data_IF_879201897193
#
_entry.id   IF_879201897193
#
_cell.length_a   1.000
_cell.length_b   1.000
_cell.length_c   1.000
_cell.angle_alpha   90.00
_cell.angle_beta   90.00
_cell.angle_gamma   90.00
#
_symmetry.space_group_name_H-M   'P 1'
#
loop_
_entity.id
_entity.type
_entity.pdbx_description
1 polymer ?
#
# COMPACT_ATOMS: atom_id res chain seq x y z
N UNK A 1 -25.74 6.31 -3.02
CA UNK A 1 -24.65 5.89 -3.45
C UNK A 1 -23.44 6.65 -2.25
N UNK A 2 -22.76 6.06 -1.20
CA UNK A 2 -22.07 6.53 -0.19
C UNK A 2 -20.70 7.40 -0.67
N UNK A 3 -20.39 8.52 -0.43
CA UNK A 3 -19.34 9.20 -1.41
C UNK A 3 -17.80 8.36 -1.17
N UNK A 4 -17.51 7.58 0.00
CA UNK A 4 -16.64 6.78 0.16
C UNK A 4 -16.76 5.72 -0.91
N UNK A 5 -17.84 5.35 -1.56
CA UNK A 5 -17.74 4.39 -2.48
C UNK A 5 -16.98 4.65 -3.98
N UNK A 6 -17.86 6.06 -4.14
CA UNK A 6 -17.32 6.74 -5.40
C UNK A 6 -15.59 7.02 -5.24
N UNK A 7 -14.95 7.70 -4.38
CA UNK A 7 -14.16 7.98 -3.84
C UNK A 7 -13.03 6.30 -4.30
N UNK A 8 -13.61 5.20 -3.46
CA UNK A 8 -12.84 3.88 -3.86
C UNK A 8 -12.94 3.58 -5.24
N UNK A 9 -13.87 3.65 -5.72
CA UNK A 9 -14.39 3.82 -7.28
C UNK A 9 -13.49 4.27 -7.98
N UNK A 10 -13.20 5.36 -7.96
CA UNK A 10 -11.99 6.46 -8.55
C UNK A 10 -10.68 6.18 -8.16
N UNK A 11 -10.13 5.62 -7.23
CA UNK A 11 -9.10 5.54 -6.61
C UNK A 11 -8.44 3.75 -7.18
N UNK A 12 -9.49 3.05 -7.85
CA UNK A 12 -9.65 1.74 -8.58
C UNK A 12 -9.32 2.04 -9.72
N UNK A 13 -10.36 2.90 -10.33
CA UNK A 13 -9.86 3.18 -11.85
C UNK A 13 -8.71 3.44 -12.13
N UNK A 14 -8.22 4.85 -11.29
CA UNK A 14 -7.13 5.76 -11.53
C UNK A 14 -5.38 4.81 -11.22
N UNK A 15 -5.42 3.53 -10.55
CA UNK A 15 -4.59 2.10 -10.33
C UNK A 15 -4.80 1.88 -11.04
N UNK A 16 -5.74 1.10 -12.00
CA UNK A 16 -5.70 0.21 -12.77
C UNK A 16 -5.40 0.96 -14.36
N UNK A 17 -5.29 1.75 -14.68
CA UNK A 17 -4.94 3.07 -15.94
C UNK A 17 -3.72 3.06 -15.32
N UNK A 18 -2.94 3.52 -14.35
CA UNK A 18 -1.70 3.62 -14.32
C UNK A 18 -1.23 2.60 -14.06
N UNK A 19 -1.54 1.38 -13.78
CA UNK A 19 -0.71 0.56 -13.84
C UNK A 19 -0.69 -0.30 -15.39
N UNK A 20 -1.85 -0.15 -16.15
CA UNK A 20 -1.94 -0.47 -18.11
C UNK A 20 -0.71 0.24 -18.66
N UNK A 21 -0.75 1.78 -18.19
CA UNK A 21 0.00 2.84 -18.87
C UNK A 21 2.21 2.22 -17.93
N UNK A 22 1.59 1.72 -16.96
CA UNK A 22 2.96 1.49 -16.32
C UNK A 22 3.62 0.30 -17.08
N UNK A 23 2.86 -0.69 -17.37
CA UNK A 23 2.68 -2.19 -18.12
C UNK A 23 3.17 -1.80 -19.28
N UNK A 24 2.30 -0.90 -20.37
CA UNK A 24 2.80 -0.78 -21.76
C UNK A 24 4.41 -0.28 -21.84
N UNK A 25 4.78 1.00 -21.14
CA UNK A 25 5.81 1.71 -20.50
C UNK A 25 7.06 0.43 -20.08
N UNK A 26 7.28 0.00 -19.76
CA UNK A 26 7.86 -1.09 -18.91
C UNK A 26 7.27 -2.79 -18.84
N UNK A 27 7.51 -3.40 -19.79
CA UNK A 27 6.40 -4.58 -19.93
C UNK A 27 7.68 -5.44 -19.39
N UNK A 28 7.27 -6.24 -18.37
CA UNK A 28 8.05 -7.48 -17.65
C UNK A 28 7.52 -8.35 -18.58
N UNK A 29 8.05 -9.69 -18.45
CA UNK A 29 8.43 -11.14 -19.19
C UNK A 29 6.72 -11.58 -17.99
N UNK A 30 5.85 -12.74 -18.67
CA UNK A 30 5.23 -13.44 -17.90
C UNK A 30 5.45 -14.01 -16.61
N UNK A 31 6.71 -15.04 -17.28
CA UNK A 31 7.41 -15.77 -16.44
C UNK A 31 8.10 -14.95 -15.11
N UNK A 32 8.53 -13.56 -15.06
CA UNK A 32 9.28 -13.27 -14.38
C UNK A 32 8.21 -12.61 -13.37
N UNK A 33 6.93 -11.68 -14.04
CA UNK A 33 5.81 -11.17 -13.12
C UNK A 33 5.59 -12.18 -12.31
N UNK A 34 5.34 -13.44 -12.49
CA UNK A 34 4.78 -14.48 -11.73
C UNK A 34 5.71 -14.60 -10.65
N UNK A 35 7.12 -15.28 -10.66
CA UNK A 35 7.84 -15.05 -9.84
C UNK A 35 7.88 -13.88 -8.82
N UNK A 36 8.36 -13.08 -9.42
CA UNK A 36 8.38 -11.57 -8.81
C UNK A 36 7.20 -11.09 -8.11
N UNK A 37 5.61 -11.38 -8.00
CA UNK A 37 4.74 -11.29 -7.37
C UNK A 37 4.92 -12.09 -6.73
N UNK A 38 5.40 -13.34 -6.65
CA UNK A 38 5.27 -14.44 -5.22
C UNK A 38 6.59 -13.78 -4.37
N UNK A 39 8.05 -13.82 -4.59
CA UNK A 39 8.97 -13.18 -3.95
C UNK A 39 8.37 -11.82 -3.43
N UNK A 40 8.25 -10.81 -4.10
CA UNK A 40 7.47 -9.07 -3.72
C UNK A 40 6.56 -9.40 -2.80
N UNK A 41 5.70 -10.24 -2.92
CA UNK A 41 4.30 -10.12 -2.03
C UNK A 41 4.39 -10.29 -0.33
N UNK A 42 5.55 -11.24 -0.41
CA UNK A 42 5.60 -11.99 1.14
C UNK A 42 6.63 -10.97 1.44
N UNK A 43 7.83 -10.44 0.70
CA UNK A 43 8.76 -9.49 1.13
C UNK A 43 7.97 -7.79 2.21
N UNK A 44 6.80 -7.46 0.82
CA UNK A 44 5.81 -6.67 1.16
C UNK A 44 5.12 -6.68 1.88
N UNK A 45 4.25 -7.96 2.43
CA UNK A 45 3.40 -8.22 3.61
C UNK A 45 3.89 -8.21 5.14
N UNK A 46 5.00 -8.40 4.79
CA UNK A 46 6.21 -8.51 5.68
C UNK A 46 6.74 -7.09 6.30
N UNK A 47 7.20 -6.55 5.58
CA UNK A 47 7.72 -5.04 5.56
C UNK A 47 6.51 -4.35 6.19
N UNK A 48 5.31 -4.13 5.03
CA UNK A 48 3.93 -3.78 5.62
C UNK A 48 4.03 -3.45 6.76
N UNK A 49 3.33 -5.12 7.41
CA UNK A 49 3.40 -5.61 8.55
C UNK A 49 4.07 -4.98 10.05
N UNK A 50 5.36 -5.17 9.84
CA UNK A 50 6.30 -3.71 10.71
C UNK A 50 6.08 -2.33 10.11
N UNK A 51 5.85 -2.04 9.17
CA UNK A 51 6.09 -0.28 9.21
C UNK A 51 4.27 -0.13 10.02
N UNK A 52 3.53 -1.19 10.16
CA UNK A 52 2.52 -0.80 10.68
C UNK A 52 2.39 -0.62 11.89
N UNK A 53 2.67 -1.54 12.81
CA UNK A 53 3.38 -1.42 14.06
C UNK A 53 4.19 -0.67 14.68
N UNK A 54 5.10 -0.71 13.60
CA UNK A 54 6.20 0.28 14.66
C UNK A 54 5.21 1.78 13.84
N UNK A 55 4.88 2.04 13.25
CA UNK A 55 3.57 3.28 13.14
C UNK A 55 2.77 3.69 13.80
N UNK A 56 2.29 2.28 14.75
CA UNK A 56 1.15 2.47 15.68
C UNK A 56 1.98 2.71 16.83
N UNK A 57 2.97 1.66 16.88
CA UNK A 57 3.45 2.29 18.30
C UNK A 57 4.31 4.01 18.14
N UNK A 58 4.73 4.23 17.17
CA UNK A 58 5.19 5.50 17.01
C UNK A 58 3.92 6.42 17.48
N UNK A 59 2.88 6.52 16.34
CA UNK A 59 1.97 7.08 16.93
C UNK A 59 0.87 7.24 18.27
N UNK A 60 0.96 5.78 18.73
CA UNK A 60 0.85 5.60 20.14
C UNK A 60 1.89 6.49 21.11
N UNK A 61 3.21 6.02 21.12
CA UNK A 61 4.19 7.13 22.12
C UNK A 61 3.60 8.62 21.72
N UNK A 62 3.81 8.91 20.22
CA UNK A 62 3.44 10.31 20.00
C UNK A 62 2.23 11.19 20.92
N UNK A 63 1.33 10.09 20.42
CA UNK A 63 -0.60 10.27 21.32
C UNK A 63 -0.15 10.56 23.05
N UNK A 64 0.92 9.43 23.32
CA UNK A 64 0.80 9.61 24.61
C UNK A 64 1.59 10.65 25.58
N UNK A 65 2.85 10.53 24.75
CA UNK A 65 3.71 11.75 24.90
C UNK A 65 2.77 13.23 24.98
N UNK A 66 2.15 13.66 24.33
CA UNK A 66 1.04 14.43 24.00
C UNK A 66 -0.27 14.74 24.81
N UNK A 67 -0.29 13.91 25.57
CA UNK A 67 -1.56 13.54 26.66
C UNK A 67 -0.89 13.48 27.90
N UNK A 68 0.51 13.29 28.15
CA UNK A 68 1.41 13.78 29.37
C UNK A 68 1.77 14.59 29.54
N UNK A 69 2.19 15.38 28.66
CA UNK A 69 2.64 17.27 28.77
C UNK A 69 1.65 18.29 28.51
N UNK A 70 0.34 17.35 29.15
CA UNK A 70 -1.22 18.60 28.82
C UNK A 70 -1.91 18.23 30.15
#
# INVERSE_FOLDING_TARGET
MTTTTKVILGLVGAAAVGAAVGMLLAPEKGSDIRQNIKDSAGKWSDKLSEMWQNGKKTAEKASSRIQTEM
#
